data_IF_722090853539
#
_entry.id   IF_722090853539
#
_cell.length_a   1.000
_cell.length_b   1.000
_cell.length_c   1.000
_cell.angle_alpha   90.00
_cell.angle_beta   90.00
_cell.angle_gamma   90.00
#
_symmetry.space_group_name_H-M   'P 1'
#
loop_
_entity.id
_entity.type
_entity.pdbx_description
1 polymer ?
#
# COMPACT_ATOMS: atom_id res chain seq x y z
N UNK A 1 8.60 18.76 -2.85
CA UNK A 1 7.07 18.89 -3.60
C UNK A 1 7.00 16.72 -3.67
N UNK A 2 6.66 16.15 -2.83
CA UNK A 2 6.75 14.56 -3.08
C UNK A 2 5.74 14.27 -3.62
N UNK A 3 5.88 13.54 -4.41
CA UNK A 3 4.90 13.12 -5.79
C UNK A 3 3.37 12.37 -4.99
N UNK A 4 3.22 11.77 -3.51
CA UNK A 4 2.39 12.03 -2.81
C UNK A 4 1.64 13.37 -2.46
N UNK A 5 2.15 14.36 -1.96
CA UNK A 5 1.82 15.22 -1.56
C UNK A 5 0.86 15.96 -3.22
N UNK A 6 1.55 15.72 -4.38
CA UNK A 6 1.12 16.75 -5.75
C UNK A 6 -0.35 15.59 -6.16
N UNK A 7 -0.11 14.05 -5.42
CA UNK A 7 -1.69 13.35 -5.83
C UNK A 7 -2.83 13.73 -4.71
N UNK A 8 -2.26 14.02 -3.55
CA UNK A 8 -3.33 14.52 -2.83
C UNK A 8 -4.15 15.93 -2.98
N UNK A 9 -2.93 16.95 -3.19
CA UNK A 9 -3.48 18.01 -3.43
C UNK A 9 -4.76 18.13 -4.59
N UNK A 10 -4.76 17.48 -5.66
CA UNK A 10 -5.56 17.18 -6.89
C UNK A 10 -6.38 16.02 -6.25
N UNK A 11 -6.55 15.61 -5.66
CA UNK A 11 -7.46 14.09 -5.69
C UNK A 11 -7.38 13.29 -6.30
N UNK A 12 -6.30 12.83 -6.77
CA UNK A 12 -5.84 11.68 -7.46
C UNK A 12 -5.36 10.67 -6.16
N UNK A 13 -5.86 9.32 -6.54
CA UNK A 13 -5.46 7.92 -5.89
C UNK A 13 -4.29 7.59 -6.41
N UNK A 14 -3.14 6.95 -5.77
CA UNK A 14 -2.30 6.46 -6.03
C UNK A 14 -2.23 4.85 -5.47
N UNK A 15 -1.82 3.89 -6.54
CA UNK A 15 -2.21 2.29 -6.30
C UNK A 15 -0.90 2.01 -7.18
N UNK A 16 -0.12 1.21 -6.03
CA UNK A 16 1.10 0.53 -7.13
C UNK A 16 0.86 -0.75 -7.30
N UNK A 17 1.35 -1.15 -8.31
CA UNK A 17 1.40 -2.61 -8.81
C UNK A 17 2.74 -2.79 -9.24
N UNK A 18 2.92 -4.28 -9.35
CA UNK A 18 1.97 -5.04 -8.17
C UNK A 18 3.31 -5.50 -6.87
N UNK A 19 2.63 -5.40 -5.98
CA UNK A 19 3.59 -5.41 -4.41
C UNK A 19 3.22 -6.61 -3.74
N UNK A 20 4.36 -7.44 -3.61
CA UNK A 20 3.83 -8.57 -3.09
C UNK A 20 4.73 -9.10 -1.94
N UNK A 21 5.47 -8.16 -1.62
CA UNK A 21 6.53 -8.47 -0.46
C UNK A 21 6.34 -7.47 0.49
N UNK A 22 5.99 -8.12 1.70
CA UNK A 22 5.44 -7.69 2.42
C UNK A 22 6.28 -6.11 3.52
N UNK A 23 7.27 -6.33 3.30
CA UNK A 23 7.97 -5.28 3.67
C UNK A 23 7.69 -3.81 2.98
N UNK A 24 6.99 -4.06 1.68
CA UNK A 24 7.25 -3.11 0.48
C UNK A 24 6.01 -2.76 1.26
N UNK A 25 4.58 -3.91 1.26
CA UNK A 25 3.35 -3.50 1.26
C UNK A 25 3.29 -2.14 2.93
N UNK A 26 3.79 -3.06 3.53
CA UNK A 26 4.24 -1.90 4.81
C UNK A 26 4.62 -0.51 4.58
N UNK A 27 5.78 -0.76 3.57
CA UNK A 27 6.14 1.05 3.20
C UNK A 27 5.67 1.71 2.88
N UNK A 28 4.63 1.22 1.30
CA UNK A 28 3.88 1.98 0.93
C UNK A 28 2.57 2.51 1.53
N UNK A 29 2.16 1.33 2.38
CA UNK A 29 0.76 2.05 3.31
C UNK A 29 1.51 2.75 4.36
N UNK A 30 2.88 3.22 4.96
CA UNK A 30 2.71 4.42 5.23
C UNK A 30 3.21 5.34 4.84
N UNK A 31 4.08 5.17 3.39
CA UNK A 31 3.42 6.39 2.53
C UNK A 31 2.21 7.10 1.88
N UNK A 32 1.13 6.69 2.48
CA UNK A 32 0.04 7.02 2.05
C UNK A 32 -0.62 6.56 0.83
N UNK A 33 -0.21 5.51 0.23
CA UNK A 33 -1.15 5.45 -1.11
C UNK A 33 -2.70 4.70 -0.71
N UNK A 34 -2.99 5.09 -1.82
CA UNK A 34 -4.85 4.79 -1.31
C UNK A 34 -5.01 3.16 -1.66
N UNK A 35 -4.09 2.58 -1.77
CA UNK A 35 -4.40 1.10 -1.69
C UNK A 35 -3.26 0.06 -2.53
N UNK A 36 -3.21 -1.00 -2.47
CA UNK A 36 -1.79 -1.85 -3.36
C UNK A 36 -2.44 -2.57 -3.57
N UNK A 37 -2.09 -2.96 -5.49
CA UNK A 37 -2.81 -4.10 -5.62
C UNK A 37 -1.47 -5.29 -6.00
N UNK A 38 -1.95 -6.32 -5.51
CA UNK A 38 -0.75 -7.52 -5.23
C UNK A 38 -1.76 -9.01 -6.00
N UNK A 39 -0.62 -9.73 -5.75
CA UNK A 39 -1.10 -11.14 -6.03
C UNK A 39 -1.52 -11.64 -5.05
N UNK A 40 -1.05 -11.24 -3.96
CA UNK A 40 -1.59 -12.05 -2.35
C UNK A 40 -2.69 -10.82 -1.65
N UNK A 41 -3.28 -10.59 -2.25
CA UNK A 41 -4.68 -9.59 -1.60
C UNK A 41 -4.77 -10.01 -0.10
N UNK A 42 -4.59 -11.36 0.38
CA UNK A 42 -4.93 -11.69 1.88
C UNK A 42 -4.18 -11.22 2.70
N UNK A 43 -2.58 -11.56 1.86
CA UNK A 43 -1.29 -11.10 3.24
C UNK A 43 -1.65 -9.31 2.88
N UNK A 44 -1.80 -8.60 1.89
CA UNK A 44 -1.82 -7.06 2.28
C UNK A 44 -3.17 -6.45 3.26
N UNK A 45 -4.09 -7.61 3.31
CA UNK A 45 -5.76 -7.18 4.08
C UNK A 45 -4.99 -7.68 5.63
N UNK A 46 -3.91 -8.92 5.80
CA UNK A 46 -3.36 -9.25 7.27
C UNK A 46 -2.67 -8.12 7.50
N UNK A 47 -1.66 -7.27 7.11
CA UNK A 47 -0.93 -6.52 7.40
C UNK A 47 -1.43 -5.22 7.32
N UNK A 48 -2.36 -5.07 6.58
CA UNK A 48 -3.94 -3.49 7.16
C UNK A 48 -4.28 -3.82 8.41
N UNK A 49 -4.61 -4.90 9.36
CA UNK A 49 -5.19 -5.47 10.43
C UNK A 49 -4.22 -5.63 11.41
N UNK A 50 -2.80 -5.60 10.92
CA UNK A 50 -2.03 -6.04 12.29
C UNK A 50 -1.85 -7.49 12.09
N UNK A 51 -2.47 -8.46 11.72
CA UNK A 51 -2.39 -9.42 11.92
C UNK A 51 -1.40 -9.89 10.56
N UNK A 52 -0.39 -10.57 11.53
CA UNK A 52 1.20 -11.36 11.09
C UNK A 52 1.08 -12.65 10.86
N UNK A 53 0.21 -13.45 11.07
CA UNK A 53 0.14 -15.06 10.92
C UNK A 53 -0.06 -15.42 9.67
N UNK A 54 -0.75 -14.59 8.54
CA UNK A 54 -0.35 -15.12 7.28
C UNK A 54 0.37 -14.63 6.54
N UNK A 55 1.27 -14.14 7.16
CA UNK A 55 2.30 -13.31 6.14
C UNK A 55 3.71 -14.51 5.90
#
# INVERSE_FOLDING_TARGET
KDMMDFANDRNLSILPWTVNEPKEVLRLLHLGVSGIISDFPDRVIAITKGDYTLI
#
